data_IF_693515916612
#
_entry.id   IF_693515916612
#
_cell.length_a   1.000
_cell.length_b   1.000
_cell.length_c   1.000
_cell.angle_alpha   90.00
_cell.angle_beta   90.00
_cell.angle_gamma   90.00
#
_symmetry.space_group_name_H-M   'P 1'
#
loop_
_entity.id
_entity.type
_entity.pdbx_description
1 polymer ?
#
# COMPACT_ATOMS: atom_id res chain seq x y z
N UNK A 1 30.10 63.72 3.62
CA UNK A 1 28.63 63.43 4.40
C UNK A 1 27.95 62.91 3.01
N UNK A 2 28.15 62.05 1.84
CA UNK A 2 27.94 61.24 0.36
C UNK A 2 28.11 60.21 1.31
N UNK A 3 29.35 59.41 1.62
CA UNK A 3 28.90 58.05 2.05
C UNK A 3 27.97 57.31 2.59
N UNK A 4 27.99 58.28 4.12
CA UNK A 4 26.93 57.68 4.97
C UNK A 4 25.62 58.07 4.33
N UNK A 5 25.03 58.48 3.54
CA UNK A 5 23.83 58.44 2.84
C UNK A 5 23.77 57.27 1.84
N UNK A 6 24.69 56.78 0.76
CA UNK A 6 24.41 55.73 0.41
C UNK A 6 24.85 54.37 0.82
N UNK A 7 25.56 54.21 1.85
CA UNK A 7 25.29 53.03 3.31
C UNK A 7 24.12 52.62 3.49
N UNK A 8 23.48 53.83 4.11
CA UNK A 8 21.90 53.59 4.26
C UNK A 8 21.00 53.44 3.35
N UNK A 9 20.96 53.88 2.12
CA UNK A 9 20.02 53.33 1.31
C UNK A 9 20.63 52.05 0.83
N UNK A 10 21.37 51.50 0.61
CA UNK A 10 21.76 50.30 0.04
C UNK A 10 21.34 49.19 1.81
N UNK A 11 21.70 49.90 2.81
CA UNK A 11 20.92 49.13 4.60
C UNK A 11 19.86 49.30 4.24
N UNK A 12 19.09 50.33 3.97
CA UNK A 12 17.59 49.95 3.90
C UNK A 12 16.68 49.05 2.21
N UNK A 13 17.55 49.53 1.18
CA UNK A 13 17.49 48.06 0.47
C UNK A 13 17.56 46.75 0.54
N UNK A 14 18.30 46.11 1.10
CA UNK A 14 18.64 44.54 2.09
C UNK A 14 17.59 44.53 2.82
N UNK A 15 17.37 45.45 3.37
CA UNK A 15 16.20 44.92 4.80
C UNK A 15 15.19 45.05 4.14
N UNK A 16 14.51 45.58 3.18
CA UNK A 16 13.65 45.14 1.88
C UNK A 16 13.65 44.02 1.47
N UNK A 17 14.09 43.39 1.13
CA UNK A 17 14.44 42.25 0.26
C UNK A 17 14.15 41.34 1.39
N UNK A 18 14.91 41.34 2.92
CA UNK A 18 14.56 40.55 3.71
C UNK A 18 13.45 40.57 4.00
N UNK A 19 12.49 41.69 3.99
CA UNK A 19 11.10 41.60 4.72
C UNK A 19 10.20 41.02 3.40
N UNK A 20 10.57 41.04 2.34
CA UNK A 20 9.75 40.48 1.31
C UNK A 20 9.66 38.97 1.09
N UNK A 21 11.27 38.39 1.09
CA UNK A 21 11.35 36.95 2.05
C UNK A 21 10.95 36.50 2.41
N UNK A 22 10.42 37.15 3.36
CA UNK A 22 10.26 36.81 4.79
C UNK A 22 8.48 36.56 4.78
N UNK A 23 7.89 37.96 4.11
CA UNK A 23 6.51 37.92 3.83
C UNK A 23 5.95 36.53 2.34
N UNK A 24 7.14 36.27 1.38
CA UNK A 24 6.79 35.35 0.50
C UNK A 24 7.01 33.86 0.84
N UNK A 25 7.59 33.79 2.10
CA UNK A 25 8.24 32.84 2.95
C UNK A 25 6.43 32.35 3.56
N UNK A 26 5.84 33.45 4.24
CA UNK A 26 4.66 33.13 4.81
C UNK A 26 3.65 32.77 4.35
N UNK A 27 3.81 33.54 3.06
CA UNK A 27 2.63 33.12 2.35
C UNK A 27 2.20 31.46 1.22
N UNK A 28 3.78 30.67 1.17
CA UNK A 28 3.49 29.92 0.63
C UNK A 28 3.31 28.77 1.92
N UNK A 29 4.13 29.15 3.15
CA UNK A 29 4.15 28.26 4.42
C UNK A 29 2.43 28.50 4.39
N UNK A 30 1.59 29.34 4.53
CA UNK A 30 -0.02 29.33 4.81
C UNK A 30 -0.49 28.96 3.46
N UNK A 31 -0.49 29.43 2.30
CA UNK A 31 -1.09 28.36 1.36
C UNK A 31 -0.71 26.65 1.50
N UNK A 32 0.38 26.32 1.89
CA UNK A 32 0.71 24.80 2.07
C UNK A 32 -0.39 24.35 3.15
N UNK A 33 -0.42 25.22 4.35
CA UNK A 33 -0.82 24.76 5.58
C UNK A 33 -2.46 24.88 5.03
N UNK A 34 -3.09 25.24 4.62
CA UNK A 34 -4.60 25.37 3.54
C UNK A 34 -4.74 24.40 2.58
N UNK A 35 -3.92 23.82 1.49
CA UNK A 35 -3.75 22.97 0.99
C UNK A 35 -3.87 21.86 1.64
N UNK A 36 -3.35 21.48 3.09
CA UNK A 36 -3.27 20.53 3.74
C UNK A 36 -4.67 20.04 4.53
N UNK A 37 -5.18 21.32 4.85
CA UNK A 37 -6.43 20.74 5.62
C UNK A 37 -7.72 20.63 4.91
N UNK A 38 -7.89 21.63 3.51
CA UNK A 38 -8.54 21.36 2.81
C UNK A 38 -8.62 19.51 2.18
N UNK A 39 -7.13 18.50 2.38
CA UNK A 39 -7.15 17.55 1.84
C UNK A 39 -7.63 16.77 3.17
N UNK A 40 -7.45 17.24 4.30
CA UNK A 40 -7.96 16.53 5.55
C UNK A 40 -9.45 16.45 5.34
N UNK A 41 -10.04 17.35 5.22
CA UNK A 41 -11.73 17.61 4.84
C UNK A 41 -12.34 16.45 3.67
N UNK A 42 -11.73 16.91 2.48
CA UNK A 42 -11.88 16.12 1.19
C UNK A 42 -12.05 14.49 1.55
N UNK A 43 -10.68 14.09 2.24
CA UNK A 43 -11.08 12.96 2.27
C UNK A 43 -11.92 11.92 2.88
N UNK A 44 -12.45 12.60 4.22
CA UNK A 44 -13.74 12.11 5.22
C UNK A 44 -14.57 12.36 4.32
N UNK A 45 -14.83 13.43 3.48
CA UNK A 45 -16.28 13.97 2.88
C UNK A 45 -16.64 12.84 1.77
N UNK A 46 -15.25 12.12 0.73
CA UNK A 46 -15.47 11.16 -0.47
C UNK A 46 -15.93 10.19 0.31
N UNK A 47 -15.12 9.86 1.03
CA UNK A 47 -15.57 8.34 2.33
C UNK A 47 -17.22 8.58 2.51
N UNK A 48 -17.73 9.17 2.91
CA UNK A 48 -18.89 9.40 3.34
C UNK A 48 -20.11 9.68 2.19
N UNK A 49 -19.40 10.19 1.16
CA UNK A 49 -20.18 10.20 -0.07
C UNK A 49 -20.56 8.71 -1.10
N UNK A 50 -19.46 7.87 -0.67
CA UNK A 50 -19.24 7.04 -1.23
C UNK A 50 -20.36 5.81 -0.51
N UNK A 51 -20.43 6.28 0.95
CA UNK A 51 -21.40 5.25 1.71
C UNK A 51 -22.31 5.90 1.79
N UNK A 52 -22.98 6.61 1.19
CA UNK A 52 -24.51 7.46 0.96
C UNK A 52 -24.93 6.55 -0.10
N UNK A 53 -23.80 6.96 -1.16
CA UNK A 53 -23.87 6.07 -2.84
C UNK A 53 -24.51 5.34 -2.24
N UNK A 54 -23.42 4.29 -1.73
CA UNK A 54 -23.78 2.51 -1.70
C UNK A 54 -25.32 2.16 -0.95
N UNK A 55 -25.74 2.91 -0.26
CA UNK A 55 -27.00 3.13 0.76
C UNK A 55 -28.01 3.21 -0.25
N UNK A 56 -28.17 4.47 -1.48
CA UNK A 56 -29.15 4.88 -1.77
C UNK A 56 -28.86 3.71 -3.43
N UNK A 57 -28.13 3.48 -3.88
CA UNK A 57 -28.12 2.09 -4.63
C UNK A 57 -29.13 0.86 -3.91
N UNK A 58 -28.80 0.70 -3.09
CA UNK A 58 -29.48 -0.63 -2.36
C UNK A 58 -30.51 -0.43 -1.67
N UNK A 59 -30.87 1.11 -1.82
CA UNK A 59 -32.84 1.62 -1.43
C UNK A 59 -33.35 1.35 -2.76
N UNK A 60 -32.70 2.03 -4.07
CA UNK A 60 -33.45 1.56 -5.17
C UNK A 60 -33.36 0.39 -5.65
N UNK A 61 -31.96 -0.68 -5.40
CA UNK A 61 -32.09 -1.94 -5.50
C UNK A 61 -33.71 -2.57 -5.16
N UNK A 62 -33.74 -2.48 -3.68
CA UNK A 62 -34.67 -2.70 -3.20
C UNK A 62 -35.91 -2.33 -3.47
N UNK A 63 -36.62 -1.28 -3.85
CA UNK A 63 -36.97 -0.66 -4.49
C UNK A 63 -37.95 -1.04 -5.52
N UNK A 64 -36.55 -1.66 -6.66
CA UNK A 64 -37.01 -2.13 -7.90
C UNK A 64 -37.02 -4.04 -8.00
N UNK A 65 -36.83 -4.28 -6.76
CA UNK A 65 -36.91 -5.76 -6.77
C UNK A 65 -38.14 -5.94 -5.78
N UNK A 66 -39.74 -6.04 -5.79
CA UNK A 66 -40.67 -6.29 -4.74
C UNK A 66 -40.87 -7.88 -5.17
N UNK A 67 -39.80 -9.04 -5.95
CA UNK A 67 -40.36 -10.02 -6.00
C UNK A 67 -39.00 -10.97 -5.16
N UNK A 68 -39.18 -10.99 -4.19
CA UNK A 68 -38.56 -12.19 -3.33
C UNK A 68 -36.77 -11.79 -2.72
N UNK A 69 -37.16 -10.61 -2.01
CA UNK A 69 -36.08 -10.83 -1.04
C UNK A 69 -35.90 -10.96 0.04
N UNK A 70 -35.63 -12.19 0.18
CA UNK A 70 -34.85 -13.07 1.12
C UNK A 70 -34.00 -12.28 1.65
N UNK A 71 -33.18 -11.89 3.15
CA UNK A 71 -32.09 -10.78 3.40
C UNK A 71 -30.93 -12.03 3.14
N UNK A 72 -30.95 -12.99 3.29
CA UNK A 72 -30.43 -14.32 2.77
C UNK A 72 -30.10 -14.72 1.39
N UNK A 73 -30.88 -14.03 0.16
CA UNK A 73 -30.59 -13.98 -0.71
C UNK A 73 -29.18 -14.50 -1.45
N UNK A 74 -29.11 -15.54 -2.27
CA UNK A 74 -27.60 -15.13 -3.22
C UNK A 74 -27.26 -13.83 -3.79
N UNK A 75 -28.26 -12.94 -4.19
CA UNK A 75 -27.93 -11.51 -5.02
C UNK A 75 -27.71 -10.50 -4.10
N UNK A 76 -27.97 -10.41 -2.87
CA UNK A 76 -27.32 -9.71 -1.62
C UNK A 76 -25.84 -9.80 -1.49
N UNK A 77 -25.82 -11.57 -1.31
CA UNK A 77 -24.22 -11.87 -0.98
C UNK A 77 -23.37 -11.44 -2.52
N UNK A 78 -24.07 -11.63 -3.26
CA UNK A 78 -23.27 -11.33 -4.99
C UNK A 78 -23.52 -9.43 -4.80
N UNK A 79 -23.39 -8.62 -4.11
CA UNK A 79 -23.85 -7.10 -3.80
C UNK A 79 -22.87 -6.94 -2.94
N UNK A 80 -22.66 -7.87 -1.80
CA UNK A 80 -21.88 -7.60 -0.75
C UNK A 80 -20.29 -7.58 -1.42
N UNK A 81 -20.24 -9.09 -1.86
CA UNK A 81 -19.01 -9.07 -2.50
C UNK A 81 -18.50 -8.68 -3.80
N UNK A 82 -19.35 -7.53 -4.17
CA UNK A 82 -18.87 -6.53 -5.10
C UNK A 82 -18.72 -5.54 -4.23
N UNK A 83 -19.37 -4.53 -3.66
CA UNK A 83 -18.81 -4.04 -2.93
C UNK A 83 -17.64 -3.99 -1.93
N UNK A 84 -17.41 -4.92 -1.49
CA UNK A 84 -16.17 -5.43 -0.99
C UNK A 84 -15.14 -5.60 -1.92
N UNK A 85 -14.89 -5.91 -3.09
CA UNK A 85 -14.20 -5.80 -3.94
C UNK A 85 -14.05 -4.38 -4.50
N UNK A 86 -14.72 -3.82 -4.50
CA UNK A 86 -14.56 -2.28 -5.01
C UNK A 86 -13.76 -2.01 -3.80
N UNK A 87 -14.06 -1.70 -2.70
CA UNK A 87 -13.20 -1.18 -1.57
C UNK A 87 -12.11 -1.84 -0.94
N UNK A 88 -11.79 -3.30 -1.49
CA UNK A 88 -10.07 -3.43 -1.35
C UNK A 88 -9.51 -3.26 -2.49
N UNK A 89 -10.10 -2.90 -3.83
CA UNK A 89 -9.23 -1.86 -5.01
C UNK A 89 -8.76 -0.93 -4.88
N UNK A 90 -9.81 0.04 -4.09
CA UNK A 90 -9.81 1.41 -4.16
C UNK A 90 -8.75 1.60 -2.68
N UNK A 91 -8.47 0.74 -1.58
CA UNK A 91 -7.99 0.35 -0.36
C UNK A 91 -6.38 0.24 -1.14
N UNK A 92 -5.98 -0.50 -2.21
CA UNK A 92 -5.08 -0.85 -2.74
C UNK A 92 -4.20 0.12 -3.18
N UNK A 93 -5.04 0.99 -4.43
CA UNK A 93 -5.03 1.75 -5.14
C UNK A 93 -4.28 3.01 -3.95
N UNK A 94 -4.89 3.30 -3.00
CA UNK A 94 -4.59 4.55 -2.40
C UNK A 94 -3.09 4.16 -1.47
N UNK A 95 -2.92 2.12 -1.51
CA UNK A 95 -1.94 2.45 -0.45
C UNK A 95 -0.25 2.51 -1.30
N UNK A 96 -0.93 2.62 -2.75
CA UNK A 96 1.03 2.71 -3.50
C UNK A 96 1.85 1.82 -3.68
N UNK A 97 1.32 0.67 -2.55
CA UNK A 97 2.30 -0.33 -2.29
C UNK A 97 2.51 -1.26 -3.03
N UNK A 98 1.89 -1.46 -4.24
CA UNK A 98 2.68 -3.00 -5.12
C UNK A 98 3.34 -2.40 -6.36
N UNK A 99 3.82 -0.91 -6.17
CA UNK A 99 4.64 -0.34 -7.26
C UNK A 99 5.99 -0.03 -6.19
N UNK A 100 5.97 -0.07 -5.21
CA UNK A 100 6.78 -0.38 -4.42
C UNK A 100 7.84 -1.35 -4.29
N UNK A 101 6.59 -2.47 -4.26
CA UNK A 101 7.18 -3.82 -3.93
C UNK A 101 7.70 -4.23 -5.21
N UNK A 102 7.02 -4.21 -6.14
CA UNK A 102 7.99 -4.81 -7.55
C UNK A 102 9.51 -3.51 -7.89
N UNK A 103 9.70 -2.57 -7.30
CA UNK A 103 11.00 -1.77 -7.38
C UNK A 103 12.09 -2.58 -6.94
N UNK A 104 11.23 -3.35 -5.30
CA UNK A 104 12.06 -3.86 -4.30
C UNK A 104 12.49 -5.23 -4.43
N UNK A 105 11.84 -6.32 -5.93
CA UNK A 105 11.91 -7.24 -6.74
C UNK A 105 11.54 -8.13 -6.09
N UNK A 106 9.92 -7.71 -5.43
CA UNK A 106 9.13 -8.61 -4.90
C UNK A 106 8.18 -8.78 -6.11
N UNK A 107 8.76 -10.10 -6.75
CA UNK A 107 7.90 -10.98 -7.26
C UNK A 107 6.50 -11.57 -7.41
N UNK A 108 5.42 -11.47 -7.51
CA UNK A 108 4.27 -11.91 -7.25
C UNK A 108 5.03 -14.21 -7.33
N UNK A 109 4.23 -14.33 -6.06
CA UNK A 109 4.67 -16.12 -5.40
C UNK A 109 3.79 -16.88 -6.41
N UNK A 110 4.20 -16.60 -7.59
CA UNK A 110 3.77 -17.93 -8.31
C UNK A 110 5.02 -18.80 -9.00
N UNK A 111 4.82 -20.17 -8.92
CA UNK A 111 5.85 -21.25 -9.40
C UNK A 111 6.66 -21.23 -10.55
N UNK A 112 6.00 -20.64 -11.65
CA UNK A 112 6.44 -20.28 -12.74
C UNK A 112 7.64 -19.70 -12.61
N UNK A 113 7.30 -18.21 -12.01
CA UNK A 113 7.66 -17.08 -11.97
C UNK A 113 9.15 -17.62 -11.59
N UNK A 114 8.90 -17.88 -10.00
CA UNK A 114 10.02 -18.46 -8.88
C UNK A 114 11.06 -19.38 -10.20
N UNK A 115 10.16 -20.51 -10.96
CA UNK A 115 11.20 -21.22 -11.81
C UNK A 115 11.93 -20.55 -12.90
N UNK A 116 11.62 -19.55 -13.41
CA UNK A 116 12.08 -18.74 -14.16
C UNK A 116 13.17 -18.01 -13.43
N UNK A 117 12.92 -17.28 -12.66
CA UNK A 117 13.91 -16.67 -11.29
C UNK A 117 15.24 -17.63 -11.15
N UNK A 118 15.19 -18.60 -11.02
CA UNK A 118 16.09 -19.58 -10.42
C UNK A 118 16.87 -20.26 -11.91
N UNK A 119 16.14 -20.41 -13.25
CA UNK A 119 16.85 -20.79 -14.26
C UNK A 119 17.80 -19.82 -14.77
N UNK A 120 17.56 -18.34 -14.39
CA UNK A 120 18.00 -17.30 -14.68
C UNK A 120 19.32 -16.82 -13.78
N UNK A 121 19.24 -17.43 -12.85
CA UNK A 121 20.40 -17.78 -11.83
C UNK A 121 20.37 -16.77 -10.85
N UNK A 122 19.10 -16.22 -10.24
CA UNK A 122 18.59 -15.64 -9.87
C UNK A 122 18.57 -16.43 -8.46
N UNK A 123 18.66 -15.11 -7.42
CA UNK A 123 19.14 -15.89 -6.40
C UNK A 123 17.33 -15.59 -5.93
N UNK A 124 16.16 -16.47 -5.05
CA UNK A 124 15.13 -16.00 -4.29
C UNK A 124 14.77 -16.52 -3.25
N UNK A 125 14.16 -15.87 -2.32
CA UNK A 125 13.93 -15.77 -0.92
C UNK A 125 12.28 -16.41 -0.83
N UNK A 126 12.13 -17.68 -0.18
CA UNK A 126 10.61 -17.87 -0.05
C UNK A 126 10.09 -18.43 1.50
N UNK A 127 9.93 -18.13 1.89
CA UNK A 127 9.24 -18.29 3.47
C UNK A 127 8.16 -19.86 2.93
N UNK A 128 8.41 -20.68 3.16
CA UNK A 128 7.91 -21.69 3.24
C UNK A 128 6.57 -22.07 3.14
N UNK A 129 6.04 -20.91 4.73
CA UNK A 129 4.73 -21.24 4.88
C UNK A 129 3.88 -19.65 4.15
N UNK A 130 4.34 -19.15 3.66
CA UNK A 130 3.66 -17.99 2.58
C UNK A 130 3.79 -16.73 3.52
N UNK A 131 3.08 -15.53 3.28
CA UNK A 131 2.31 -14.66 3.67
C UNK A 131 2.55 -14.33 5.70
N UNK A 132 1.91 -15.52 5.80
CA UNK A 132 1.70 -15.99 7.40
C UNK A 132 2.73 -16.37 8.10
N UNK A 133 3.80 -16.87 7.41
CA UNK A 133 5.29 -17.01 7.98
C UNK A 133 5.66 -15.51 7.70
N UNK A 134 5.83 -15.03 6.97
CA UNK A 134 6.83 -13.72 6.85
C UNK A 134 6.43 -12.51 7.63
N UNK A 135 4.94 -12.52 7.37
CA UNK A 135 4.02 -11.62 8.58
C UNK A 135 4.41 -11.99 10.18
N UNK A 136 4.35 -13.31 10.79
CA UNK A 136 4.38 -13.63 11.89
C UNK A 136 5.31 -14.52 12.69
N UNK A 137 6.43 -14.83 12.08
CA UNK A 137 7.63 -15.29 12.04
C UNK A 137 8.28 -14.67 13.79
N UNK A 138 7.99 -15.67 14.89
CA UNK A 138 8.81 -15.29 15.87
C UNK A 138 9.86 -16.37 16.19
N UNK A 139 10.65 -15.87 17.29
CA UNK A 139 11.74 -17.19 17.98
C UNK A 139 11.22 -18.20 18.09
N UNK A 140 10.22 -18.29 18.73
CA UNK A 140 9.22 -19.72 18.99
C UNK A 140 8.51 -20.11 17.93
N UNK A 141 8.45 -19.17 16.80
CA UNK A 141 7.70 -19.75 15.40
C UNK A 141 8.00 -21.30 15.25
N UNK A 142 6.85 -22.24 15.34
CA UNK A 142 6.99 -23.66 14.58
C UNK A 142 6.32 -23.27 13.20
N UNK A 143 7.32 -23.70 12.04
CA UNK A 143 7.03 -23.81 11.41
C UNK A 143 5.54 -25.25 10.70
N UNK A 144 4.52 -24.63 10.27
CA UNK A 144 3.32 -25.58 10.43
C UNK A 144 3.42 -26.08 8.70
N UNK A 145 4.03 -26.75 7.86
CA UNK A 145 4.22 -27.28 6.44
C UNK A 145 2.90 -27.40 6.12
N UNK A 146 2.03 -28.36 6.95
CA UNK A 146 0.76 -28.83 6.52
C UNK A 146 1.05 -29.59 4.85
N UNK A 147 0.33 -29.62 4.06
CA UNK A 147 0.67 -30.11 2.44
C UNK A 147 1.21 -29.33 1.69
N UNK A 148 1.81 -27.94 2.40
CA UNK A 148 2.08 -26.77 1.41
C UNK A 148 3.67 -27.49 0.81
N UNK A 149 3.77 -28.17 0.06
CA UNK A 149 5.21 -28.28 -1.13
C UNK A 149 5.67 -27.78 -2.26
N UNK A 150 5.01 -26.63 -2.53
CA UNK A 150 5.00 -25.86 -3.50
C UNK A 150 6.44 -25.26 -3.78
N UNK A 151 7.21 -24.59 -2.84
CA UNK A 151 8.66 -24.33 -2.72
C UNK A 151 9.43 -25.63 -2.99
N UNK A 152 9.37 -26.71 -2.65
CA UNK A 152 10.05 -27.73 -2.66
C UNK A 152 9.87 -28.50 -4.25
N UNK A 153 9.19 -28.22 -4.11
CA UNK A 153 8.64 -28.48 -5.90
C UNK A 153 9.11 -27.93 -7.18
N UNK A 154 9.20 -26.62 -6.85
CA UNK A 154 10.07 -25.51 -7.42
C UNK A 154 11.70 -25.77 -7.86
N UNK A 155 12.64 -25.93 -6.39
CA UNK A 155 13.27 -26.05 -5.89
C UNK A 155 13.80 -27.72 -7.26
N UNK A 156 13.39 -28.69 -6.86
CA UNK A 156 13.15 -30.12 -7.64
C UNK A 156 13.16 -29.49 -8.88
N UNK A 157 12.43 -29.09 -9.46
CA UNK A 157 12.02 -28.88 -10.74
C UNK A 157 13.33 -27.59 -11.56
N UNK A 158 14.13 -26.78 -10.58
CA UNK A 158 14.75 -25.94 -10.88
C UNK A 158 16.13 -26.52 -10.77
N UNK A 159 16.66 -27.76 -10.02
CA UNK A 159 16.91 -28.41 -9.47
C UNK A 159 18.58 -27.47 -9.10
N UNK A 160 17.78 -26.70 -7.94
CA UNK A 160 18.91 -26.00 -7.34
C UNK A 160 18.52 -26.65 -5.77
N UNK A 161 19.96 -26.22 -5.16
CA UNK A 161 20.11 -26.46 -3.82
C UNK A 161 19.14 -25.58 -2.69
N UNK A 162 18.24 -26.23 -1.79
CA UNK A 162 17.82 -25.04 -0.96
C UNK A 162 18.67 -24.74 -0.01
N UNK A 163 19.11 -23.44 0.06
CA UNK A 163 20.28 -23.06 1.32
C UNK A 163 19.19 -22.75 2.40
N UNK A 164 19.31 -23.37 3.44
CA UNK A 164 18.74 -23.31 4.88
C UNK A 164 19.40 -22.37 6.13
N UNK A 165 18.48 -21.09 6.21
CA UNK A 165 19.48 -20.25 6.96
C UNK A 165 19.39 -21.10 8.43
N UNK A 166 20.55 -20.59 9.03
CA UNK A 166 21.42 -21.37 10.13
C UNK A 166 20.30 -21.95 11.44
N UNK A 167 18.76 -20.61 11.36
CA UNK A 167 18.14 -20.72 12.19
C UNK A 167 16.77 -22.34 12.30
N UNK A 168 16.95 -23.16 11.07
CA UNK A 168 16.01 -23.80 10.24
C UNK A 168 17.31 -25.20 10.47
N UNK A 169 18.57 -24.92 10.80
CA UNK A 169 19.30 -26.13 10.72
C UNK A 169 19.37 -27.50 12.35
N UNK A 170 18.46 -27.14 13.01
CA UNK A 170 17.64 -27.44 14.19
C UNK A 170 16.70 -28.78 14.05
N UNK A 171 16.01 -28.46 13.04
CA UNK A 171 15.11 -29.66 12.73
C UNK A 171 15.72 -30.53 11.27
N UNK A 172 16.06 -31.51 11.53
CA UNK A 172 15.94 -32.38 10.57
C UNK A 172 14.49 -32.64 9.92
N UNK A 173 15.04 -32.89 8.48
CA UNK A 173 13.44 -33.21 7.64
C UNK A 173 13.43 -35.13 8.02
N UNK A 174 12.54 -35.52 8.25
CA UNK A 174 12.24 -36.74 8.35
C UNK A 174 10.63 -36.76 7.43
#
# INVERSE_FOLDING_TARGET
MTDLSCLAYVLEEWTVVEYLKKYLFHMIIALLTMSAILVVFIVPLTILFFIYLSNILLLIYQRNSEVKADPLSEVWDSARKTIASFWDIYARIWHGLKLLLEVTGVMPGSREECLIALKNGHLVSISPGGVREALFSDESYQLMWGNRKGFAQVALDAKVDILKPERLKKKTFV
#
